data_IF_341394348175
#
_entry.id   IF_341394348175
#
_cell.length_a   1.000
_cell.length_b   1.000
_cell.length_c   1.000
_cell.angle_alpha   90.00
_cell.angle_beta   90.00
_cell.angle_gamma   90.00
#
_symmetry.space_group_name_H-M   'P 1'
#
loop_
_entity.id
_entity.type
_entity.pdbx_description
1 polymer ?
#
# COMPACT_ATOMS: atom_id res chain seq x y z
N UNK A 1 -10.73 23.12 23.36
CA UNK A 1 -11.28 22.23 24.17
C UNK A 1 -12.64 21.26 24.10
N UNK A 2 -13.94 22.19 23.41
CA UNK A 2 -14.82 21.46 22.85
C UNK A 2 -14.64 19.84 21.63
N UNK A 3 -13.92 20.02 20.99
CA UNK A 3 -13.48 18.82 20.79
C UNK A 3 -13.13 17.49 21.21
N UNK A 4 -12.37 17.38 22.34
CA UNK A 4 -11.77 16.44 23.26
C UNK A 4 -13.23 15.69 24.12
N UNK A 5 -14.05 16.57 24.54
CA UNK A 5 -15.19 16.28 24.81
C UNK A 5 -16.28 15.43 24.14
N UNK A 6 -16.42 15.46 22.94
CA UNK A 6 -17.12 14.83 22.27
C UNK A 6 -16.62 13.60 21.83
N UNK A 7 -15.19 13.36 21.26
CA UNK A 7 -14.87 12.21 21.29
C UNK A 7 -14.37 11.25 22.55
N UNK A 8 -14.32 11.70 23.50
CA UNK A 8 -14.53 10.38 24.78
C UNK A 8 -16.20 10.36 24.88
N UNK A 9 -17.37 11.22 24.55
CA UNK A 9 -18.66 10.51 24.46
C UNK A 9 -18.46 9.34 23.46
N UNK A 10 -18.12 9.96 21.93
CA UNK A 10 -18.49 9.16 21.16
C UNK A 10 -17.50 7.70 21.58
N UNK A 11 -16.69 7.46 22.19
CA UNK A 11 -15.70 6.52 22.48
C UNK A 11 -16.47 5.89 23.19
N UNK A 12 -17.41 6.17 24.51
CA UNK A 12 -17.94 5.80 25.44
C UNK A 12 -19.42 4.79 24.77
N UNK A 13 -20.04 5.45 23.62
CA UNK A 13 -20.93 5.20 23.37
C UNK A 13 -20.72 3.90 22.29
N UNK A 14 -19.77 3.91 21.71
CA UNK A 14 -18.97 2.72 21.34
C UNK A 14 -19.12 1.56 21.41
N UNK A 15 -18.34 2.11 22.45
CA UNK A 15 -17.93 1.12 23.52
C UNK A 15 -19.41 0.01 24.54
N UNK A 16 -20.11 0.75 24.49
CA UNK A 16 -21.63 0.04 25.24
C UNK A 16 -21.84 -0.95 23.92
N UNK A 17 -22.24 -0.21 22.45
CA UNK A 17 -22.63 -0.63 21.43
C UNK A 17 -22.13 -2.04 20.95
N UNK A 18 -20.32 -2.04 21.31
CA UNK A 18 -19.67 -2.97 20.70
C UNK A 18 -20.15 -4.29 22.16
N UNK A 19 -19.95 -3.55 23.22
CA UNK A 19 -20.82 -4.74 24.41
C UNK A 19 -21.72 -5.29 24.16
N UNK A 20 -22.88 -4.59 23.90
CA UNK A 20 -23.99 -4.82 23.57
C UNK A 20 -24.16 -5.99 22.23
N UNK A 21 -23.54 -5.73 21.33
CA UNK A 21 -23.64 -6.61 20.04
C UNK A 21 -23.01 -7.87 20.40
N UNK A 22 -21.59 -7.48 21.03
CA UNK A 22 -21.32 -9.33 21.42
C UNK A 22 -21.59 -9.96 22.44
N UNK A 23 -22.33 -9.29 23.31
CA UNK A 23 -23.28 -10.91 24.25
C UNK A 23 -24.48 -10.93 23.33
N UNK A 24 -25.39 -10.16 22.33
CA UNK A 24 -25.91 -10.59 21.65
C UNK A 24 -25.47 -12.14 20.51
N UNK A 25 -24.33 -11.83 20.10
CA UNK A 25 -23.05 -12.78 19.42
C UNK A 25 -23.26 -13.77 20.10
N UNK A 26 -22.45 -13.85 21.40
CA UNK A 26 -22.52 -14.96 22.50
C UNK A 26 -23.78 -15.59 22.67
N UNK A 27 -24.39 -15.12 22.91
CA UNK A 27 -25.98 -15.50 23.70
C UNK A 27 -26.11 -16.56 22.43
N UNK A 28 -25.76 -16.21 21.33
CA UNK A 28 -26.68 -17.39 20.31
C UNK A 28 -25.60 -18.16 20.11
N UNK A 29 -24.07 -17.87 19.68
CA UNK A 29 -23.29 -18.74 19.15
C UNK A 29 -22.03 -18.89 20.46
N UNK A 30 -22.67 -19.62 21.50
CA UNK A 30 -21.73 -19.86 22.84
C UNK A 30 -20.91 -21.04 22.57
N UNK A 31 -19.23 -21.02 22.24
CA UNK A 31 -18.42 -22.09 21.64
C UNK A 31 -16.90 -21.70 21.86
N UNK A 32 -16.28 -22.66 22.51
CA UNK A 32 -14.65 -23.18 22.46
C UNK A 32 -13.87 -21.68 21.04
N UNK A 33 -14.57 -22.27 20.08
CA UNK A 33 -14.29 -21.56 18.79
C UNK A 33 -14.85 -20.18 18.90
N UNK A 34 -16.01 -19.50 18.73
CA UNK A 34 -16.32 -18.51 19.48
C UNK A 34 -15.21 -17.61 20.33
N UNK A 35 -15.10 -17.88 20.87
CA UNK A 35 -13.80 -17.56 22.59
C UNK A 35 -12.16 -17.67 21.80
N UNK A 36 -12.19 -18.30 20.97
CA UNK A 36 -10.54 -18.59 20.69
C UNK A 36 -10.60 -17.99 19.35
N UNK A 37 -11.67 -17.84 18.46
CA UNK A 37 -10.81 -17.73 17.04
C UNK A 37 -12.15 -16.28 16.73
N UNK A 38 -12.89 -15.79 17.62
CA UNK A 38 -13.97 -14.88 16.88
C UNK A 38 -13.67 -13.65 17.34
N UNK A 39 -13.59 -12.41 16.92
CA UNK A 39 -12.98 -10.74 17.49
C UNK A 39 -14.37 -10.18 16.24
N UNK A 40 -14.48 -9.00 17.01
CA UNK A 40 -15.43 -8.21 16.48
C UNK A 40 -14.92 -6.81 15.83
N UNK A 41 -15.59 -6.21 14.25
CA UNK A 41 -15.28 -5.19 13.46
C UNK A 41 -15.60 -4.16 13.57
N UNK A 42 -15.47 -3.02 14.19
CA UNK A 42 -16.11 -1.80 14.06
C UNK A 42 -16.50 -0.94 12.41
N UNK A 43 -17.42 -1.04 11.88
CA UNK A 43 -17.59 -0.92 10.09
C UNK A 43 -18.19 0.65 10.70
N UNK A 44 -17.97 1.27 9.58
CA UNK A 44 -18.44 2.73 9.59
C UNK A 44 -18.86 2.71 8.06
N UNK A 45 -20.37 3.67 7.84
CA UNK A 45 -20.46 3.66 6.19
C UNK A 45 -20.94 5.02 6.13
N UNK A 46 -20.86 5.70 5.68
CA UNK A 46 -20.79 7.13 5.38
C UNK A 46 -21.68 6.91 4.04
N UNK A 47 -22.97 7.51 4.09
CA UNK A 47 -23.54 7.57 2.61
C UNK A 47 -23.29 9.04 2.28
N UNK A 48 -22.98 8.95 1.05
CA UNK A 48 -22.57 10.14 0.34
C UNK A 48 -23.42 11.22 -0.24
N UNK A 49 -25.02 11.48 0.02
CA UNK A 49 -26.32 11.86 -0.37
C UNK A 49 -26.72 12.50 0.68
N UNK A 50 -27.27 12.20 1.99
CA UNK A 50 -27.14 12.17 2.98
C UNK A 50 -26.29 12.14 3.97
N UNK A 51 -25.29 12.34 3.97
CA UNK A 51 -24.31 12.55 4.76
C UNK A 51 -24.36 11.45 5.73
N UNK A 52 -25.79 10.76 6.48
CA UNK A 52 -25.95 10.04 7.48
C UNK A 52 -24.74 8.91 7.79
N UNK A 53 -24.57 8.74 8.99
CA UNK A 53 -23.37 7.99 9.47
C UNK A 53 -23.28 6.77 10.39
N UNK A 54 -23.37 5.51 9.64
CA UNK A 54 -24.31 3.85 10.27
C UNK A 54 -22.83 3.32 10.65
N UNK A 55 -22.88 3.26 11.70
CA UNK A 55 -21.97 2.38 12.75
C UNK A 55 -22.62 1.18 13.03
N UNK A 56 -21.89 0.13 13.09
CA UNK A 56 -22.13 -1.43 12.89
C UNK A 56 -21.18 -2.11 13.87
N UNK A 57 -21.28 -2.92 14.40
CA UNK A 57 -20.39 -3.88 15.62
C UNK A 57 -20.43 -5.69 14.79
N UNK A 58 -19.84 -6.19 14.02
CA UNK A 58 -20.03 -7.25 13.50
C UNK A 58 -18.93 -8.17 13.74
N UNK A 59 -19.20 -9.80 14.13
CA UNK A 59 -18.37 -10.84 14.55
C UNK A 59 -17.33 -11.23 13.52
N UNK A 60 -16.49 -11.44 13.35
CA UNK A 60 -15.53 -12.14 12.32
C UNK A 60 -14.80 -13.27 13.01
N UNK A 61 -14.27 -14.27 12.30
CA UNK A 61 -13.65 -15.68 12.38
C UNK A 61 -11.95 -15.23 11.84
N UNK A 62 -12.85 -14.41 10.28
CA UNK A 62 -11.12 -14.28 9.59
C UNK A 62 -11.14 -12.66 8.91
N UNK A 63 -9.90 -12.68 8.77
CA UNK A 63 -9.62 -11.11 8.19
C UNK A 63 -9.01 -11.09 6.70
N UNK A 64 -9.36 -10.75 5.64
CA UNK A 64 -8.83 -10.64 4.67
C UNK A 64 -8.25 -9.52 4.98
N UNK A 65 -7.14 -9.65 4.70
CA UNK A 65 -6.02 -7.98 4.46
C UNK A 65 -5.56 -8.16 3.26
N UNK A 66 -6.00 -6.82 2.56
CA UNK A 66 -5.42 -6.33 1.40
C UNK A 66 -3.66 -6.41 1.05
N UNK A 67 -3.33 -7.40 0.41
CA UNK A 67 -2.22 -7.46 -0.15
C UNK A 67 -1.62 -5.70 -0.73
N UNK A 68 -0.42 -4.91 -0.37
CA UNK A 68 -0.06 -3.78 -0.85
C UNK A 68 0.27 -4.64 -2.25
N UNK A 69 -0.71 -4.27 -3.58
CA UNK A 69 -0.29 -4.42 -4.83
C UNK A 69 0.84 -3.55 -5.12
N UNK A 70 2.15 -3.74 -4.94
CA UNK A 70 3.57 -3.02 -5.31
C UNK A 70 3.35 -3.32 -6.40
N UNK A 71 2.91 -2.29 -7.47
CA UNK A 71 2.84 -2.43 -8.87
C UNK A 71 4.72 -1.98 -9.37
N UNK A 72 5.28 -2.79 -8.57
CA UNK A 72 7.17 -2.49 -8.88
C UNK A 72 7.24 -3.81 -9.83
N UNK A 73 7.62 -3.05 -11.11
CA UNK A 73 8.47 -3.95 -12.30
C UNK A 73 9.51 -3.92 -12.08
N UNK A 74 10.33 -5.02 -12.02
CA UNK A 74 11.92 -5.20 -11.93
C UNK A 74 12.32 -4.89 -13.62
N UNK A 75 12.75 -3.93 -14.00
CA UNK A 75 13.20 -3.87 -14.94
C UNK A 75 15.19 -3.57 -14.97
N UNK A 76 15.51 -4.60 -15.61
CA UNK A 76 17.32 -4.85 -16.18
C UNK A 76 17.31 -3.94 -17.19
N UNK A 77 18.50 -2.93 -16.55
CA UNK A 77 18.61 -1.38 -17.54
C UNK A 77 20.70 -2.03 -17.77
N UNK A 78 20.80 -2.13 -19.04
CA UNK A 78 22.77 -2.36 -18.91
C UNK A 78 22.50 -0.65 -19.42
N UNK A 79 23.62 -0.76 -18.92
CA UNK A 79 24.32 0.83 -19.17
C UNK A 79 25.80 0.56 -19.62
N UNK A 80 25.98 1.60 -21.41
CA UNK A 80 26.93 1.37 -21.82
C UNK A 80 27.79 2.40 -21.79
N UNK A 81 28.84 2.88 -21.31
CA UNK A 81 29.83 3.95 -21.11
C UNK A 81 30.37 3.98 -22.85
N UNK A 82 30.79 5.01 -23.28
CA UNK A 82 31.04 5.39 -24.84
C UNK A 82 32.84 5.44 -24.39
N UNK A 83 33.18 5.47 -23.31
CA UNK A 83 34.66 5.14 -23.07
C UNK A 83 35.46 3.62 -23.27
N UNK A 84 34.39 2.70 -23.45
CA UNK A 84 34.52 1.24 -23.83
C UNK A 84 35.32 0.55 -22.63
N UNK A 85 34.51 1.51 -21.75
CA UNK A 85 34.60 -0.07 -20.69
C UNK A 85 33.42 -0.82 -20.46
N UNK A 86 33.41 -2.43 -19.75
CA UNK A 86 32.40 -3.09 -19.99
C UNK A 86 31.61 -2.88 -19.47
N UNK A 87 30.13 -2.85 -20.15
CA UNK A 87 28.58 -2.87 -19.77
C UNK A 87 28.31 -3.34 -18.31
N UNK A 88 27.48 -2.36 -17.73
CA UNK A 88 26.90 -2.99 -16.46
C UNK A 88 25.82 -3.19 -16.75
N UNK A 89 25.21 -4.09 -16.48
CA UNK A 89 23.95 -4.47 -15.83
C UNK A 89 23.15 -3.90 -14.27
N UNK A 90 21.85 -3.29 -14.52
CA UNK A 90 21.30 -2.95 -13.26
C UNK A 90 19.89 -3.41 -13.00
N UNK A 91 19.52 -4.04 -12.04
CA UNK A 91 18.50 -4.71 -11.99
C UNK A 91 17.83 -2.76 -10.97
N UNK A 92 17.10 -2.70 -11.55
CA UNK A 92 15.79 -1.61 -10.59
C UNK A 92 14.53 -1.73 -10.90
N UNK A 93 14.01 -1.74 -9.55
CA UNK A 93 12.82 -1.81 -9.14
C UNK A 93 12.08 -0.33 -9.37
N UNK A 94 10.78 -0.31 -10.29
CA UNK A 94 10.13 0.63 -10.77
C UNK A 94 8.71 0.60 -11.07
N UNK A 95 7.89 1.80 -10.47
CA UNK A 95 6.37 1.44 -10.42
C UNK A 95 5.80 1.12 -12.14
N UNK A 96 4.96 0.18 -12.35
CA UNK A 96 4.36 -0.15 -13.76
C UNK A 96 3.72 0.79 -14.33
N UNK A 97 3.48 2.15 -13.65
CA UNK A 97 3.01 3.32 -14.29
C UNK A 97 3.97 4.26 -14.44
N UNK A 98 5.53 3.99 -13.92
CA UNK A 98 6.26 4.74 -13.95
C UNK A 98 6.77 5.12 -15.11
N UNK A 99 7.68 6.68 -15.31
CA UNK A 99 8.16 7.18 -16.87
C UNK A 99 9.68 6.45 -16.64
N UNK A 100 9.86 6.78 -17.95
CA UNK A 100 11.55 6.75 -18.15
C UNK A 100 12.25 7.50 -17.62
N UNK A 101 11.97 8.88 -17.06
CA UNK A 101 12.40 10.01 -15.93
C UNK A 101 12.99 8.99 -14.41
N UNK A 102 12.14 8.15 -13.96
CA UNK A 102 11.77 7.76 -12.93
C UNK A 102 12.80 6.41 -13.01
N UNK A 103 12.93 5.70 -14.39
CA UNK A 103 13.97 4.73 -14.74
C UNK A 103 15.36 5.85 -14.82
N UNK A 104 15.64 6.33 -14.94
CA UNK A 104 16.54 7.25 -15.23
C UNK A 104 17.87 7.69 -14.55
N UNK A 105 16.34 7.79 -13.36
CA UNK A 105 16.47 8.42 -11.91
C UNK A 105 17.69 7.61 -10.87
N UNK A 106 16.78 6.59 -10.85
CA UNK A 106 16.76 5.02 -9.97
C UNK A 106 18.13 4.31 -10.56
N UNK A 107 18.43 4.30 -12.03
CA UNK A 107 19.79 4.29 -12.22
C UNK A 107 20.87 4.70 -12.71
N UNK A 108 20.37 6.10 -12.55
CA UNK A 108 21.15 7.40 -11.69
C UNK A 108 22.00 7.55 -10.27
N UNK A 109 21.32 6.99 -9.31
CA UNK A 109 21.25 6.69 -7.98
C UNK A 109 22.28 5.50 -7.50
N UNK A 110 22.15 4.36 -8.63
CA UNK A 110 22.56 3.21 -8.76
C UNK A 110 24.03 3.17 -9.13
N UNK A 111 24.21 3.64 -9.92
CA UNK A 111 25.73 4.31 -10.97
C UNK A 111 26.84 5.06 -10.01
N UNK A 112 26.05 5.96 -9.68
CA UNK A 112 26.48 6.97 -9.35
C UNK A 112 26.96 8.18 -10.50
N UNK A 113 26.38 8.07 -11.68
CA UNK A 113 26.35 9.40 -12.65
C UNK A 113 25.56 10.11 -12.71
N UNK A 114 25.85 11.70 -13.14
CA UNK A 114 24.72 12.98 -13.17
C UNK A 114 23.57 12.14 -13.91
N UNK A 115 22.44 12.92 -13.13
CA UNK A 115 20.99 12.28 -13.90
C UNK A 115 20.56 13.09 -15.22
N UNK A 116 22.40 14.26 -15.36
CA UNK A 116 21.60 15.69 -16.34
C UNK A 116 22.00 15.07 -17.53
N UNK A 117 21.30 15.11 -18.64
CA UNK A 117 21.87 14.86 -19.99
C UNK A 117 22.08 13.81 -20.98
N UNK A 118 22.74 13.36 -20.32
CA UNK A 118 23.89 11.91 -20.62
C UNK A 118 23.11 10.72 -21.08
N UNK A 119 21.91 10.35 -20.69
CA UNK A 119 21.35 9.05 -20.88
C UNK A 119 20.06 8.98 -22.33
N UNK A 120 20.94 8.23 -23.14
CA UNK A 120 19.87 8.24 -24.10
C UNK A 120 19.09 6.58 -24.01
N UNK A 121 17.92 6.24 -24.12
CA UNK A 121 17.37 4.91 -23.69
C UNK A 121 16.41 4.69 -25.19
N UNK A 122 17.18 3.40 -24.98
CA UNK A 122 17.11 3.04 -26.28
C UNK A 122 16.47 1.23 -26.39
N UNK A 123 15.03 0.98 -26.85
CA UNK A 123 14.25 -0.26 -26.81
C UNK A 123 14.57 -0.88 -27.62
N UNK A 124 15.54 -1.74 -27.69
CA UNK A 124 15.67 -3.35 -28.48
C UNK A 124 14.78 -4.01 -27.86
N UNK A 125 14.07 -4.77 -27.32
CA UNK A 125 13.36 -6.12 -26.90
C UNK A 125 13.36 -6.32 -24.88
N UNK A 126 14.97 -5.68 -24.35
CA UNK A 126 14.69 -5.68 -23.27
C UNK A 126 15.54 -3.99 -23.42
N UNK A 127 15.00 -3.17 -22.50
CA UNK A 127 15.42 -1.72 -22.06
C UNK A 127 17.17 -1.53 -22.19
N UNK A 128 17.71 -1.21 -22.95
CA UNK A 128 18.71 -0.95 -23.05
C UNK A 128 19.14 0.69 -22.70
N UNK A 129 19.95 0.96 -21.86
CA UNK A 129 20.29 2.67 -21.48
C UNK A 129 21.41 3.09 -22.21
N UNK A 130 21.55 3.61 -23.27
CA UNK A 130 23.16 3.60 -23.99
C UNK A 130 23.51 5.55 -22.93
N UNK A 131 24.73 5.43 -22.50
CA UNK A 131 25.30 6.60 -22.05
C UNK A 131 25.89 7.62 -23.30
N UNK A 132 26.08 8.77 -22.57
CA UNK A 132 27.22 9.38 -23.22
C UNK A 132 28.11 10.49 -22.74
N UNK A 133 28.80 10.33 -22.59
CA UNK A 133 30.13 11.05 -21.65
C UNK A 133 30.87 11.36 -22.85
#
# INVERSE_FOLDING_TARGET
MKTLIGQEQEKKKDQIAATTAWEQHTARNKSIVTELFYGQLKSKVRCDTCGHESVRFDAFNMLSLPLPLESALHVTVTVILLDGSVPVQYGVRVAAEGTVLDLKRSVAERSGLPPDNGFDVRSKGKFAIQYYA
#
